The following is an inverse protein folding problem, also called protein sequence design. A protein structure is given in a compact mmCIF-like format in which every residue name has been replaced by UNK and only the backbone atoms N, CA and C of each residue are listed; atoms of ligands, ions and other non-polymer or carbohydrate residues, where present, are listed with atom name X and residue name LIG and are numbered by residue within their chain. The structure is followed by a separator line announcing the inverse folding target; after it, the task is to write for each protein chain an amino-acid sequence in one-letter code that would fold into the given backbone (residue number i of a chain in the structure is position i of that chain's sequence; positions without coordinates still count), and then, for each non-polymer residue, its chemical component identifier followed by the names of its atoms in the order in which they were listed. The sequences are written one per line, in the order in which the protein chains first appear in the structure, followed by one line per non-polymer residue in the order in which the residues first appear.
data_IF_725667679706
#
_entry.id   IF_725667679706
#
_cell.length_a   1.000
_cell.length_b   1.000
_cell.length_c   1.000
_cell.angle_alpha   90.00
_cell.angle_beta   90.00
_cell.angle_gamma   90.00
#
_symmetry.space_group_name_H-M   'P 1'
#
loop_
_entity.id
_entity.type
_entity.pdbx_description
1 polymer ?
#
# COMPACT_ATOMS: atom_id res chain seq x y z
N UNK A 1 -16.17 -4.19 -5.79
CA UNK A 1 -15.85 -3.85 -6.86
C UNK A 1 -14.35 -4.28 -7.10
N UNK A 2 -14.03 -4.83 -8.58
CA UNK A 2 -12.68 -4.84 -8.50
C UNK A 2 -11.52 -3.68 -8.70
N UNK A 3 -10.09 -3.51 -8.45
CA UNK A 3 -9.33 -2.11 -8.33
C UNK A 3 -9.70 -1.70 -9.52
N UNK A 4 -10.20 -1.79 -10.98
CA UNK A 4 -10.18 -0.91 -11.95
C UNK A 4 -11.50 -0.31 -12.09
N UNK A 5 -12.64 -0.08 -11.55
CA UNK A 5 -13.67 0.10 -11.52
C UNK A 5 -13.44 0.87 -10.05
N UNK A 6 -12.93 0.46 -8.69
CA UNK A 6 -12.60 1.05 -7.55
C UNK A 6 -11.97 2.62 -8.66
N UNK A 7 -10.47 2.24 -9.23
CA UNK A 7 -9.90 3.57 -9.91
C UNK A 7 -10.49 4.34 -10.72
N UNK A 8 -11.42 3.81 -11.44
CA UNK A 8 -12.60 4.62 -12.91
C UNK A 8 -12.89 5.70 -11.68
N UNK A 9 -13.56 5.21 -10.89
CA UNK A 9 -15.06 6.20 -9.86
C UNK A 9 -13.63 7.29 -9.25
N UNK A 10 -12.43 7.04 -8.65
CA UNK A 10 -11.62 7.70 -8.17
C UNK A 10 -11.34 9.05 -9.24
N UNK A 11 -10.56 8.06 -10.37
CA UNK A 11 -10.31 9.43 -11.14
C UNK A 11 -11.79 10.19 -12.21
N UNK A 12 -12.45 9.35 -12.03
CA UNK A 12 -13.44 10.53 -12.55
C UNK A 12 -13.67 11.49 -11.60
N UNK A 13 -13.90 11.27 -10.45
CA UNK A 13 -14.14 12.63 -9.57
C UNK A 13 -12.32 13.41 -9.67
N UNK A 14 -11.82 12.68 -9.46
CA UNK A 14 -10.38 13.32 -9.77
C UNK A 14 -9.86 14.18 -10.87
N UNK A 15 -11.02 14.03 -11.99
CA UNK A 15 -10.83 14.72 -13.31
C UNK A 15 -11.86 16.46 -13.18
N UNK A 16 -12.70 16.61 -11.70
CA UNK A 16 -13.05 17.96 -11.65
C UNK A 16 -12.93 18.67 -11.06
N UNK A 17 -11.40 18.48 -10.49
CA UNK A 17 -10.60 19.36 -9.18
C UNK A 17 -9.58 18.97 -10.05
N UNK A 18 -8.30 20.31 -9.06
CA UNK A 18 -7.27 20.49 -9.89
C UNK A 18 -6.22 20.22 -8.67
N UNK A 19 -4.72 19.58 -9.04
CA UNK A 19 -4.37 18.52 -8.05
C UNK A 19 -2.75 18.81 -8.63
N UNK A 20 -1.65 19.16 -7.78
CA UNK A 20 -0.15 19.26 -8.27
C UNK A 20 -0.11 17.46 -7.71
N UNK A 21 -0.44 16.88 -6.94
CA UNK A 21 -0.10 15.88 -6.21
C UNK A 21 -1.15 14.84 -5.78
N UNK A 22 -1.11 14.16 -6.37
CA UNK A 22 -1.93 12.91 -5.57
C UNK A 22 -1.19 11.34 -4.91
N UNK A 23 -1.44 11.83 -3.51
CA UNK A 23 -1.01 11.01 -2.96
C UNK A 23 -2.06 9.71 -2.39
N UNK A 24 -1.62 8.54 -2.70
CA UNK A 24 -2.18 7.15 -2.37
C UNK A 24 -1.76 5.98 -1.54
N UNK A 25 -2.12 5.59 -0.54
CA UNK A 25 -0.78 4.17 -0.11
C UNK A 25 -0.59 3.31 -1.13
N UNK A 26 0.58 2.80 -0.75
CA UNK A 26 1.03 1.11 -1.10
C UNK A 26 0.11 0.27 -1.81
N UNK A 27 -0.67 0.22 -0.76
CA UNK A 27 -1.78 -1.36 -0.73
C UNK A 27 -2.73 -1.04 0.29
N UNK A 28 -3.85 -1.41 -0.12
CA UNK A 28 -4.69 -1.81 1.35
C UNK A 28 -4.77 -3.31 1.76
N UNK A 29 -4.84 -3.51 3.17
CA UNK A 29 -4.65 -4.75 3.65
C UNK A 29 -5.49 -5.52 4.33
N UNK A 30 -6.49 -5.81 2.91
CA UNK A 30 -7.60 -5.91 2.88
C UNK A 30 -7.80 -7.44 1.48
N UNK A 31 -7.56 -6.54 0.82
CA UNK A 31 -6.79 -6.84 -0.81
C UNK A 31 -5.67 -7.21 -1.01
N UNK A 32 -4.95 -6.63 -0.48
CA UNK A 32 -3.18 -7.05 -1.16
C UNK A 32 -2.85 -6.94 -2.37
N UNK A 33 -3.62 -5.86 -3.24
CA UNK A 33 -3.58 -5.89 -5.09
C UNK A 33 -2.65 -4.75 -5.37
N UNK A 34 -2.09 -4.13 -4.90
CA UNK A 34 -1.40 -2.96 -5.18
C UNK A 34 -1.76 -2.18 -6.56
N UNK A 35 -3.18 -2.19 -6.59
CA UNK A 35 -3.08 -1.59 -8.44
C UNK A 35 -3.99 -0.52 -8.71
N UNK A 36 -4.85 -0.13 -7.23
CA UNK A 36 -5.77 1.00 -7.31
C UNK A 36 -5.10 2.69 -7.74
N UNK A 37 -3.94 2.42 -7.59
CA UNK A 37 -2.91 3.68 -7.28
C UNK A 37 -2.41 3.71 -8.14
N UNK A 38 -1.65 3.32 -9.09
CA UNK A 38 -1.08 2.71 -10.66
C UNK A 38 -1.76 3.52 -11.94
N UNK A 39 -3.38 2.75 -11.66
CA UNK A 39 -4.95 2.57 -12.26
C UNK A 39 -5.06 3.81 -12.29
N UNK A 40 -5.30 4.28 -11.33
CA UNK A 40 -5.84 6.28 -11.35
C UNK A 40 -4.92 7.11 -11.71
N UNK A 41 -3.23 6.82 -12.01
CA UNK A 41 -2.86 7.45 -12.63
C UNK A 41 -2.35 7.00 -13.83
N UNK A 42 -2.81 5.86 -14.52
CA UNK A 42 -3.02 6.01 -15.85
C UNK A 42 -4.21 6.80 -16.70
N UNK A 43 -5.29 6.26 -15.59
CA UNK A 43 -6.72 6.60 -16.28
C UNK A 43 -6.79 8.65 -16.33
N UNK A 44 -6.01 8.87 -15.39
CA UNK A 44 -5.25 10.45 -15.51
C UNK A 44 -4.75 10.52 -16.60
N UNK A 45 -3.78 9.94 -17.16
CA UNK A 45 -2.81 10.14 -18.33
C UNK A 45 -1.54 10.90 -17.42
N UNK A 46 -0.84 10.85 -16.17
CA UNK A 46 -0.21 11.13 -14.60
C UNK A 46 1.00 10.31 -14.80
N UNK A 47 2.18 10.95 -14.68
CA UNK A 47 3.50 9.86 -14.22
C UNK A 47 3.06 9.53 -13.02
N UNK A 48 3.99 7.81 -12.36
CA UNK A 48 3.83 7.31 -11.61
C UNK A 48 4.83 6.47 -10.71
N UNK A 49 4.78 7.22 -9.61
CA UNK A 49 6.31 6.54 -8.67
C UNK A 49 5.38 6.12 -7.36
N UNK A 50 6.19 4.88 -7.54
CA UNK A 50 5.35 3.67 -6.80
C UNK A 50 6.56 3.13 -5.33
N UNK A 51 6.00 2.68 -4.12
CA UNK A 51 6.18 2.60 -3.10
C UNK A 51 7.28 3.78 -2.65
N UNK A 52 6.73 4.88 -2.57
CA UNK A 52 7.82 5.86 -2.21
C UNK A 52 7.85 6.19 -0.08
N UNK A 53 8.88 5.72 -0.26
CA UNK A 53 9.87 5.82 0.99
C UNK A 53 10.48 7.18 1.78
N UNK A 54 10.81 8.13 0.98
CA UNK A 54 11.18 9.46 0.90
C UNK A 54 11.06 10.29 -0.53
N UNK A 55 10.64 11.27 -0.10
CA UNK A 55 9.97 12.46 -0.92
C UNK A 55 10.24 14.10 -0.83
N UNK A 56 11.22 14.56 -1.84
CA UNK A 56 11.52 16.01 -1.73
C UNK A 56 10.72 16.64 -2.97
N UNK A 57 10.05 17.86 -2.78
CA UNK A 57 9.29 18.66 -3.48
C UNK A 57 9.93 20.17 -4.06
N UNK A 58 10.71 20.73 -4.66
CA UNK A 58 11.02 21.66 -5.56
C UNK A 58 10.33 22.25 -6.40
N UNK A 59 8.87 23.50 -6.43
CA UNK A 59 8.63 23.84 -7.30
C UNK A 59 7.40 23.13 -8.36
N UNK A 60 8.06 22.53 -9.73
CA UNK A 60 7.25 21.83 -10.56
C UNK A 60 8.07 20.20 -10.55
N UNK A 61 8.63 19.77 -9.71
CA UNK A 61 9.49 18.53 -9.87
C UNK A 61 9.71 18.10 -8.40
N UNK A 62 9.51 16.97 -8.75
CA UNK A 62 9.80 16.29 -7.27
C UNK A 62 11.08 14.70 -7.64
N UNK A 63 11.40 14.83 -6.65
CA UNK A 63 12.40 13.43 -6.13
C UNK A 63 11.83 13.26 -4.94
N UNK A 64 11.78 11.52 -5.60
CA UNK A 64 10.81 10.23 -4.71
C UNK A 64 12.63 8.78 -4.37
N UNK A 65 12.32 8.80 -3.50
CA UNK A 65 13.00 7.23 -3.27
C UNK A 65 12.31 6.31 -3.21
N UNK A 66 12.49 4.84 -3.50
CA UNK A 66 11.43 3.76 -2.95
C UNK A 66 12.83 2.87 -2.98
N UNK A 67 12.45 1.53 -1.65
CA UNK A 67 13.01 0.60 -1.92
C UNK A 67 13.07 -0.40 -2.62
N UNK A 68 14.08 -1.07 -2.84
CA UNK A 68 13.73 -2.21 -4.07
C UNK A 68 15.02 -3.15 -3.52
N UNK A 69 14.50 -4.28 -4.11
CA UNK A 69 15.72 -5.37 -3.51
C UNK A 69 17.18 -5.01 -4.03
N UNK A 70 17.47 -5.19 -2.53
CA UNK A 70 19.12 -4.91 -3.04
C UNK A 70 19.91 -3.45 -3.17
N UNK A 71 18.62 -2.68 -2.83
CA UNK A 71 19.04 -1.19 -2.90
C UNK A 71 17.55 -0.25 -2.67
N UNK A 72 18.16 1.12 -3.15
CA UNK A 72 17.48 2.26 -2.99
C UNK A 72 17.50 3.12 -4.66
N UNK A 73 15.90 3.01 -4.97
CA UNK A 73 15.81 3.83 -6.31
C UNK A 73 15.84 4.96 -6.04
N UNK A 74 16.25 5.93 -6.96
CA UNK A 74 15.78 7.57 -6.72
C UNK A 74 15.39 8.05 -7.68
N UNK A 75 13.92 8.51 -8.00
CA UNK A 75 12.85 8.92 -9.34
C UNK A 75 13.11 10.12 -9.31
N UNK A 76 13.31 11.22 -10.37
CA UNK A 76 13.21 12.37 -10.73
C UNK A 76 11.66 12.15 -11.18
N UNK A 77 10.32 13.06 -11.21
CA UNK A 77 9.19 13.26 -11.74
C UNK A 77 8.78 14.77 -11.93
N UNK A 78 8.10 14.84 -13.01
CA UNK A 78 7.46 16.42 -12.65
C UNK A 78 5.98 16.55 -12.40
N UNK A 79 5.38 17.69 -11.78
CA UNK A 79 4.11 17.55 -11.84
C UNK A 79 3.37 18.00 -12.62
N UNK A 80 2.07 17.70 -12.68
CA UNK A 80 1.37 17.48 -12.10
C UNK A 80 1.80 14.97 -11.86
N UNK A 81 2.04 14.65 -10.61
CA UNK A 81 2.14 13.31 -10.38
C UNK A 81 1.05 12.45 -9.71
N UNK A 82 0.79 11.05 -9.07
CA UNK A 82 0.10 10.13 -8.47
C UNK A 82 1.42 9.50 -7.83
N UNK A 83 1.81 9.38 -6.16
CA UNK A 83 2.94 8.74 -5.78
C UNK A 83 1.67 7.45 -4.36
N UNK A 84 2.61 6.53 -5.43
CA UNK A 84 2.24 5.53 -3.82
C UNK A 84 2.94 5.27 -2.68
N UNK A 85 2.64 5.54 -1.83
CA UNK A 85 3.45 5.40 -0.62
C UNK A 85 3.91 4.69 0.46
N UNK A 86 4.78 4.39 0.81
CA UNK A 86 5.01 2.72 1.76
C UNK A 86 5.01 3.26 2.96
N UNK A 87 5.03 2.33 3.68
CA UNK A 87 5.42 3.04 5.73
C UNK A 87 5.99 3.57 6.09
N UNK A 88 7.57 3.81 5.37
CA UNK A 88 8.79 4.80 5.55
C UNK A 88 8.79 5.97 5.52
N UNK A 89 7.27 6.05 4.89
CA UNK A 89 7.73 7.74 4.30
C UNK A 89 7.80 8.81 4.83
N UNK A 90 6.58 8.03 6.02
CA UNK A 90 6.56 9.24 7.48
C UNK A 90 6.10 8.48 8.67
N UNK A 91 5.89 9.07 9.72
CA UNK A 91 5.65 8.45 10.97
C UNK A 91 4.15 9.23 11.01
N UNK A 92 2.43 8.64 11.15
CA UNK A 92 1.46 9.85 10.93
C UNK A 92 1.19 9.84 12.90
N UNK A 93 1.40 11.51 12.63
CA UNK A 93 0.99 11.50 14.07
C UNK A 93 -0.61 11.52 14.97
N UNK A 94 -0.42 10.93 16.19
CA UNK A 94 -2.02 10.85 17.04
C UNK A 94 -2.56 12.01 16.83
N UNK A 95 -3.87 12.05 16.10
CA UNK A 95 -4.77 13.11 16.45
C UNK A 95 -4.67 13.84 17.93
N UNK A 96 -5.07 15.15 18.31
CA UNK A 96 -5.64 15.18 19.68
C UNK A 96 -6.94 15.58 20.08
N UNK A 97 -7.52 15.41 21.08
CA UNK A 97 -8.97 15.16 21.49
C UNK A 97 -9.74 16.57 20.28
N UNK A 98 -9.14 18.15 20.92
CA UNK A 98 -9.48 19.16 19.97
C UNK A 98 -9.45 18.80 18.47
N UNK A 99 -8.98 18.37 18.00
CA UNK A 99 -8.96 17.73 16.56
C UNK A 99 -9.74 16.81 15.85
N UNK A 100 -9.95 15.86 16.91
CA UNK A 100 -11.33 14.61 16.58
C UNK A 100 -12.25 15.40 16.91
N UNK A 101 -12.76 16.36 17.77
CA UNK A 101 -14.03 17.16 18.28
C UNK A 101 -14.22 18.25 16.90
N UNK A 102 -13.19 18.69 15.99
CA UNK A 102 -12.84 19.80 14.90
C UNK A 102 -13.52 18.85 13.45
N UNK A 103 -12.97 17.85 13.27
CA UNK A 103 -12.88 17.00 12.19
C UNK A 103 -14.83 16.57 12.43
N UNK A 104 -15.40 16.15 13.36
CA UNK A 104 -16.57 15.25 13.47
C UNK A 104 -17.86 17.11 12.70
N UNK A 105 -17.48 17.97 13.20
CA UNK A 105 -18.29 19.32 12.94
C UNK A 105 -17.60 19.60 11.02
N UNK A 106 -16.86 18.74 10.00
CA UNK A 106 -16.21 19.52 9.51
C UNK A 106 -17.48 18.58 7.66
N UNK A 107 -17.64 19.36 6.66
CA UNK A 107 -19.09 18.98 5.93
C UNK A 107 -18.69 17.36 5.41
N UNK A 108 -19.21 16.82 5.51
CA UNK A 108 -18.93 15.06 4.62
C UNK A 108 -19.95 15.35 3.25
N UNK A 109 -18.84 15.59 2.12
CA UNK A 109 -19.76 15.45 1.11
C UNK A 109 -19.89 14.10 0.43
N UNK A 110 -21.27 13.90 0.16
CA UNK A 110 -21.25 12.32 -0.31
C UNK A 110 -21.99 12.02 -1.41
N UNK A 111 -21.33 11.57 -2.38
CA UNK A 111 -22.07 11.43 -3.88
C UNK A 111 -22.26 10.28 -4.18
N UNK A 112 -23.67 9.72 -5.03
CA UNK A 112 -23.68 8.65 -5.56
C UNK A 112 -22.95 8.56 -6.59
N UNK A 113 -22.21 7.09 -6.21
CA UNK A 113 -21.40 6.75 -7.34
C UNK A 113 -21.98 5.58 -8.46
N UNK A 114 -21.89 5.39 -9.27
CA UNK A 114 -22.25 4.27 -10.15
C UNK A 114 -20.94 3.01 -10.67
N UNK A 115 -20.93 2.06 -9.97
CA UNK A 115 -19.90 1.02 -10.10
C UNK A 115 -20.23 -0.03 -11.21
N UNK A 116 -19.01 0.04 -12.19
CA UNK A 116 -19.44 -0.81 -13.12
C UNK A 116 -19.46 -2.57 -12.65
N UNK A 117 -19.82 -3.35 -13.69
CA UNK A 117 -19.79 -4.71 -13.33
C UNK A 117 -18.25 -5.20 -12.75
N UNK A 118 -17.26 -4.50 -13.23
CA UNK A 118 -15.83 -5.25 -13.23
C UNK A 118 -15.26 -5.89 -14.45
N UNK A 119 -14.04 -6.13 -14.43
CA UNK A 119 -13.52 -7.38 -15.19
C UNK A 119 -13.28 -8.30 -13.98
N UNK A 120 -13.08 -8.50 -12.95
CA UNK A 120 -12.70 -9.62 -12.32
C UNK A 120 -13.84 -9.95 -10.96
N UNK A 121 -14.02 -11.50 -11.13
CA UNK A 121 -15.30 -11.85 -10.18
C UNK A 121 -14.54 -13.03 -9.30
N UNK A 122 -14.53 -12.54 -7.62
CA UNK A 122 -14.24 -13.39 -6.76
C UNK A 122 -15.33 -14.99 -6.44
N UNK A 123 -14.71 -16.06 -7.44
CA UNK A 123 -15.36 -16.98 -7.30
C UNK A 123 -15.56 -18.07 -5.89
N UNK A 124 -14.62 -17.61 -4.99
CA UNK A 124 -14.56 -18.14 -3.33
C UNK A 124 -13.71 -17.58 -2.55
N UNK A 125 -13.42 -17.44 -1.31
CA UNK A 125 -12.95 -17.27 -0.33
C UNK A 125 -12.97 -18.59 0.84
N UNK A 126 -11.43 -18.91 1.01
CA UNK A 126 -11.65 -19.79 2.45
C UNK A 126 -9.84 -19.50 3.13
N UNK A 127 -10.73 -19.98 4.52
CA UNK A 127 -9.16 -19.58 5.45
C UNK A 127 -8.06 -20.51 4.94
N UNK A 128 -6.78 -19.98 5.10
CA UNK A 128 -5.73 -21.14 4.75
C UNK A 128 -5.81 -22.17 6.08
N UNK A 129 -5.38 -23.23 5.49
CA UNK A 129 -5.17 -24.30 7.06
C UNK A 129 -4.69 -24.13 8.40
N UNK A 130 -5.06 -24.53 8.85
CA UNK A 130 -4.57 -24.67 11.00
C UNK A 130 -3.19 -24.19 10.54
N UNK A 131 -2.34 -23.89 11.53
CA UNK A 131 -0.97 -23.96 11.58
C UNK A 131 -0.94 -25.25 12.42
N UNK A 132 0.09 -26.14 12.03
CA UNK A 132 0.77 -27.58 12.43
C UNK A 132 1.16 -27.28 13.47
N UNK A 133 0.96 -27.81 15.06
CA UNK A 133 1.46 -27.83 16.10
C UNK A 133 3.12 -27.52 16.42
N UNK A 134 3.54 -26.42 16.56
CA UNK A 134 5.52 -26.21 16.94
C UNK A 134 5.68 -27.31 17.65
N UNK A 135 7.11 -27.63 17.19
CA UNK A 135 8.30 -28.40 18.46
C UNK A 135 9.20 -27.87 19.15
N UNK A 136 8.66 -28.03 20.48
CA UNK A 136 9.91 -28.03 21.41
C UNK A 136 11.05 -28.73 21.47
N UNK A 137 12.24 -27.78 20.86
CA UNK A 137 13.83 -28.45 20.89
C UNK A 137 14.38 -28.59 22.24
N UNK A 138 14.36 -27.97 22.78
CA UNK A 138 15.04 -28.36 24.27
C UNK A 138 14.92 -26.46 24.82
N UNK A 139 15.92 -26.66 25.95
CA UNK A 139 16.10 -25.27 26.67
C UNK A 139 17.71 -24.47 26.44
N UNK A 140 17.88 -23.40 26.28
CA UNK A 140 19.09 -22.92 26.47
C UNK A 140 20.11 -23.12 24.97
N UNK A 141 21.45 -23.43 25.32
CA UNK A 141 22.12 -23.23 24.25
C UNK A 141 22.69 -24.62 23.65
N UNK A 142 22.10 -25.19 24.52
CA UNK A 142 22.37 -26.88 24.12
C UNK A 142 21.57 -27.31 23.23
N UNK A 143 20.23 -26.81 22.85
CA UNK A 143 19.17 -27.06 22.20
C UNK A 143 19.51 -26.60 20.68
N UNK A 144 20.90 -25.95 20.12
CA UNK A 144 20.70 -25.39 18.88
C UNK A 144 21.38 -26.17 18.02
N UNK A 145 21.61 -27.07 18.72
CA UNK A 145 22.43 -28.49 17.22
C UNK A 145 21.37 -29.34 16.66
N UNK A 146 20.65 -29.33 17.84
CA UNK A 146 19.37 -30.00 17.51
C UNK A 146 18.27 -29.45 16.77
N UNK A 147 18.15 -28.09 16.87
CA UNK A 147 17.55 -27.08 16.06
C UNK A 147 17.86 -26.77 14.71
N UNK A 148 19.18 -26.81 14.68
CA UNK A 148 20.13 -26.70 12.81
C UNK A 148 19.79 -28.17 12.78
N UNK A 149 20.03 -29.14 13.05
CA UNK A 149 19.55 -30.54 12.82
C UNK A 149 18.18 -30.47 11.93
N UNK A 150 17.30 -30.27 12.63
CA UNK A 150 15.88 -30.33 12.25
C UNK A 150 15.20 -29.02 11.35
N UNK A 151 15.90 -28.11 11.12
CA UNK A 151 15.93 -27.10 10.46
C UNK A 151 16.41 -27.30 9.12
N UNK A 152 17.37 -27.87 8.92
CA UNK A 152 18.07 -28.48 7.46
C UNK A 152 17.52 -29.83 6.88
N UNK A 153 17.19 -31.30 8.05
CA UNK A 153 16.95 -31.84 7.77
C UNK A 153 15.33 -31.74 7.28
N UNK A 154 14.36 -31.42 8.54
CA UNK A 154 12.81 -31.91 8.19
C UNK A 154 12.30 -30.91 7.60
N UNK A 155 12.97 -29.33 8.30
CA UNK A 155 12.07 -27.83 7.85
C UNK A 155 12.62 -27.79 6.36
N UNK A 156 14.11 -28.16 6.00
CA UNK A 156 15.00 -27.48 4.72
C UNK A 156 14.57 -26.05 4.44
N UNK A 157 14.63 -25.01 5.74
CA UNK A 157 14.86 -23.95 5.40
C UNK A 157 16.46 -23.19 5.52
N UNK A 158 17.33 -23.84 5.68
CA UNK A 158 18.25 -23.57 6.05
C UNK A 158 19.29 -24.51 5.30
#
# INVERSE_FOLDING_TARGET
ADPFETAKVIAAELKTTNWDLILVGRMAIDDYNHQVGPLVAELLGLPCVTAVSHLDIEGTKGVAEREIEGGIEVVDFPLPAVLTTDKGLNEPRLPALKGIMAAKKKPLEVKPVQVGAGVLEVVALTPPPERKEGKIVGEGAGAVAELVRLLREEAKVL
#
